data_IF_941355537470
#
_entry.id   IF_941355537470
#
_cell.length_a   1.000
_cell.length_b   1.000
_cell.length_c   1.000
_cell.angle_alpha   90.00
_cell.angle_beta   90.00
_cell.angle_gamma   90.00
#
_symmetry.space_group_name_H-M   'P 1'
#
loop_
_entity.id
_entity.type
_entity.pdbx_description
1 polymer ?
#
# COMPACT_ATOMS: atom_id res chain seq x y z
N UNK A 1 -6.92 -8.43 25.62
CA UNK A 1 -6.32 -8.71 24.10
C UNK A 1 -6.82 -7.91 22.92
N UNK A 2 -6.33 -7.25 22.05
CA UNK A 2 -6.59 -6.47 20.82
C UNK A 2 -7.37 -7.56 20.45
N UNK A 3 -9.03 -6.99 20.02
CA UNK A 3 -9.47 -6.96 18.65
C UNK A 3 -8.88 -7.14 17.42
N UNK A 4 -8.52 -8.29 16.83
CA UNK A 4 -8.12 -8.60 15.81
C UNK A 4 -9.07 -8.08 14.48
N UNK A 5 -9.13 -6.81 13.97
CA UNK A 5 -10.32 -6.44 13.33
C UNK A 5 -10.26 -7.80 12.14
N UNK A 6 -10.54 -8.56 12.09
CA UNK A 6 -10.95 -9.71 10.87
C UNK A 6 -11.71 -9.33 9.59
N UNK A 7 -11.44 -7.94 9.67
CA UNK A 7 -12.27 -7.67 7.89
C UNK A 7 -11.49 -7.02 6.88
N UNK A 8 -10.51 -8.20 6.69
CA UNK A 8 -10.14 -8.47 5.32
C UNK A 8 -9.17 -9.65 5.38
N UNK A 9 -9.39 -10.66 4.23
CA UNK A 9 -8.12 -11.57 3.95
C UNK A 9 -7.28 -11.16 4.02
N UNK A 10 -6.30 -10.23 4.83
CA UNK A 10 -5.27 -9.91 4.58
C UNK A 10 -3.79 -10.65 4.20
N UNK A 11 -3.67 -11.06 3.19
CA UNK A 11 -2.61 -12.11 2.45
C UNK A 11 -1.42 -11.73 2.96
N UNK A 12 -0.53 -12.78 3.08
CA UNK A 12 0.94 -12.48 3.66
C UNK A 12 1.37 -11.70 3.14
N UNK A 13 1.58 -10.94 1.71
CA UNK A 13 1.94 -10.10 1.01
C UNK A 13 1.43 -8.94 1.09
N UNK A 14 0.35 -8.50 1.64
CA UNK A 14 -0.51 -7.38 2.19
C UNK A 14 0.14 -6.82 3.47
N UNK A 15 -0.15 -8.02 4.24
CA UNK A 15 0.78 -7.79 6.03
C UNK A 15 2.62 -7.10 5.60
N UNK A 16 3.24 -7.71 4.41
CA UNK A 16 4.33 -7.59 4.51
C UNK A 16 4.73 -6.03 3.83
N UNK A 17 3.81 -5.33 3.11
CA UNK A 17 3.73 -4.74 2.06
C UNK A 17 3.84 -3.46 3.58
N UNK A 18 2.75 -3.88 3.98
CA UNK A 18 2.04 -2.83 4.83
C UNK A 18 3.37 -2.63 6.36
N UNK A 19 4.21 -3.75 6.46
CA UNK A 19 5.43 -3.38 7.11
C UNK A 19 6.37 -2.54 6.43
N UNK A 20 6.60 -2.51 4.73
CA UNK A 20 7.46 -2.04 4.45
C UNK A 20 7.13 -0.91 4.48
N UNK A 21 6.12 0.00 4.14
CA UNK A 21 5.71 0.83 4.02
C UNK A 21 5.38 1.95 5.02
N UNK A 22 5.83 1.30 6.40
CA UNK A 22 5.96 1.64 7.59
C UNK A 22 7.38 2.13 8.21
N UNK A 23 8.11 1.59 7.26
CA UNK A 23 9.77 1.70 7.32
C UNK A 23 10.10 2.83 6.90
N UNK A 24 11.19 3.96 7.47
CA UNK A 24 11.46 4.90 7.27
C UNK A 24 12.80 4.95 5.60
N UNK A 25 13.14 4.04 5.59
CA UNK A 25 13.71 3.63 4.35
C UNK A 25 13.00 2.34 3.78
N UNK A 26 11.79 2.17 3.42
CA UNK A 26 11.53 0.97 2.82
C UNK A 26 12.32 0.33 1.57
N UNK A 27 12.00 -0.69 1.07
CA UNK A 27 12.75 -1.40 0.07
C UNK A 27 11.82 -1.56 -1.19
N UNK A 28 12.01 -0.70 -2.09
CA UNK A 28 11.54 -0.51 -3.75
C UNK A 28 11.37 -1.67 -4.32
N UNK A 29 12.37 -2.87 -4.21
CA UNK A 29 12.51 -4.08 -5.00
C UNK A 29 11.40 -4.69 -4.00
N UNK A 30 11.73 -4.72 -2.84
CA UNK A 30 10.36 -5.88 -2.01
C UNK A 30 9.23 -5.47 -2.25
N UNK A 31 8.80 -3.80 -2.35
CA UNK A 31 7.23 -3.17 -2.66
C UNK A 31 7.34 -3.96 -4.08
N UNK A 32 7.66 -3.69 -4.91
CA UNK A 32 7.30 -3.99 -6.26
C UNK A 32 6.89 -5.47 -6.12
N UNK A 33 7.85 -6.32 -5.75
CA UNK A 33 7.81 -7.90 -5.53
C UNK A 33 6.30 -8.42 -4.95
N UNK A 34 6.08 -7.34 -3.96
CA UNK A 34 4.97 -7.93 -3.01
C UNK A 34 3.77 -7.38 -3.64
N UNK A 35 3.36 -6.28 -4.55
CA UNK A 35 2.51 -5.34 -6.13
C UNK A 35 2.67 -6.56 -7.27
N UNK A 36 3.75 -7.19 -7.34
CA UNK A 36 3.22 -8.33 -8.30
C UNK A 36 2.91 -9.40 -8.27
N UNK A 37 2.79 -9.70 -7.07
CA UNK A 37 2.23 -10.66 -6.32
C UNK A 37 1.02 -10.57 -5.37
N UNK A 38 0.33 -9.79 -6.09
CA UNK A 38 -1.45 -8.96 -6.18
C UNK A 38 -0.86 -8.46 -4.93
N UNK A 39 -0.44 -8.30 -3.65
CA UNK A 39 -0.68 -7.42 -2.15
C UNK A 39 -1.57 -6.43 -2.93
N UNK A 40 -2.85 -6.17 -1.59
CA UNK A 40 -3.71 -4.87 -1.76
C UNK A 40 -2.85 -4.09 -1.05
N UNK A 41 -2.58 -2.98 -1.84
CA UNK A 41 -1.72 -1.67 -1.29
C UNK A 41 -2.73 -1.15 -0.71
N UNK A 42 -4.22 -0.69 -0.59
CA UNK A 42 -4.99 0.15 0.19
C UNK A 42 -5.41 -0.77 1.32
N UNK A 43 -5.52 -2.22 0.99
CA UNK A 43 -5.42 -3.28 2.95
C UNK A 43 -4.23 -2.51 3.55
N UNK A 44 -3.22 -2.77 3.12
CA UNK A 44 -1.76 -2.58 3.47
C UNK A 44 -1.21 -1.13 3.71
N UNK A 45 -1.79 -0.24 3.18
CA UNK A 45 -1.89 1.08 3.72
C UNK A 45 -2.94 1.32 5.07
N UNK A 46 -3.99 0.53 5.38
CA UNK A 46 -4.89 0.48 6.42
C UNK A 46 -4.39 -0.09 7.54
N UNK A 47 -3.83 -1.28 6.91
CA UNK A 47 -2.80 -2.04 8.42
C UNK A 47 -1.68 -1.18 8.86
N UNK A 48 -1.28 -0.87 7.55
CA UNK A 48 0.54 0.37 8.11
C UNK A 48 -0.51 1.45 8.86
N UNK A 49 -1.79 1.75 9.04
CA UNK A 49 -2.05 3.11 9.32
C UNK A 49 -1.52 4.50 8.85
N UNK A 50 -1.24 4.58 7.70
CA UNK A 50 -0.56 5.40 6.75
C UNK A 50 -1.94 5.68 5.62
N UNK A 51 -1.83 7.15 5.19
CA UNK A 51 -2.59 8.04 4.18
C UNK A 51 -1.79 8.42 2.91
N UNK A 52 -2.26 8.73 2.27
CA UNK A 52 -1.72 8.67 0.65
C UNK A 52 -1.05 9.87 0.45
N UNK A 53 -0.91 11.14 1.61
CA UNK A 53 -0.23 12.03 1.39
C UNK A 53 1.57 11.32 2.37
N UNK A 54 1.30 10.46 3.14
CA UNK A 54 2.89 9.97 3.81
C UNK A 54 3.16 9.14 3.31
N UNK A 55 2.94 8.09 1.65
CA UNK A 55 3.44 7.88 0.17
C UNK A 55 4.07 8.86 -0.23
N UNK A 56 3.64 9.72 -0.31
CA UNK A 56 4.04 11.07 -1.25
C UNK A 56 5.52 11.09 -0.80
N UNK A 57 4.98 11.89 0.95
CA UNK A 57 6.28 12.01 1.72
C UNK A 57 7.54 11.82 1.06
N UNK A 58 7.46 10.14 1.00
CA UNK A 58 8.64 9.23 1.00
C UNK A 58 9.57 9.21 -0.33
N UNK A 59 10.49 9.98 -0.69
CA UNK A 59 10.85 9.77 -2.30
C UNK A 59 10.90 8.72 -2.45
N UNK A 60 11.53 7.42 -1.98
CA UNK A 60 11.22 6.29 -2.26
C UNK A 60 9.97 5.79 -2.71
N UNK A 61 8.98 5.81 -2.39
CA UNK A 61 7.89 5.36 -2.57
C UNK A 61 6.90 5.89 -3.47
N UNK A 62 7.38 7.70 -3.70
CA UNK A 62 6.86 8.44 -4.81
C UNK A 62 7.29 7.95 -6.21
N UNK A 63 8.75 7.48 -6.39
CA UNK A 63 9.15 6.89 -7.58
C UNK A 63 8.21 5.77 -8.30
N UNK A 64 7.82 5.16 -7.28
CA UNK A 64 6.60 3.86 -7.69
C UNK A 64 5.30 4.47 -8.13
N UNK A 65 4.77 5.62 -7.83
CA UNK A 65 3.91 5.84 -8.55
C UNK A 65 2.26 5.66 -7.96
N UNK A 66 2.96 4.75 -6.72
CA UNK A 66 1.65 3.82 -5.73
C UNK A 66 0.28 4.76 -5.89
N UNK A 67 0.23 6.03 -5.90
CA UNK A 67 -1.30 6.97 -6.17
C UNK A 67 -1.60 6.31 -7.52
N UNK A 68 -1.66 6.04 -8.78
CA UNK A 68 -1.74 5.22 -9.59
C UNK A 68 -2.78 3.70 -9.59
N UNK A 69 -2.11 3.22 -8.55
CA UNK A 69 -2.67 2.06 -8.16
C UNK A 69 -3.75 1.88 -7.81
N UNK A 70 -3.72 3.55 -6.78
CA UNK A 70 -4.78 3.59 -6.17
C UNK A 70 -6.22 4.24 -6.89
N UNK A 71 -5.72 4.41 -8.09
CA UNK A 71 -6.49 5.08 -8.94
C UNK A 71 -7.63 4.95 -9.67
N UNK A 72 -8.12 3.42 -9.95
CA UNK A 72 -8.40 3.02 -10.82
C UNK A 72 -9.71 3.26 -11.06
N UNK A 73 -10.28 4.98 -10.56
CA UNK A 73 -11.67 4.66 -10.62
C UNK A 73 -12.56 6.45 -11.08
N UNK A 74 -11.26 7.27 -11.39
CA UNK A 74 -11.44 8.50 -11.61
C UNK A 74 -11.50 8.39 -13.16
N UNK A 75 -10.78 7.97 -14.25
CA UNK A 75 -10.91 8.31 -15.27
C UNK A 75 -12.16 8.10 -15.72
N UNK A 76 -12.87 7.25 -15.12
CA UNK A 76 -14.46 6.99 -15.91
C UNK A 76 -15.30 7.42 -15.58
N UNK A 77 -15.40 9.12 -15.03
CA UNK A 77 -16.71 9.37 -14.58
C UNK A 77 -16.94 11.35 -15.31
N UNK A 78 -15.83 11.23 -16.53
CA UNK A 78 -15.70 12.87 -17.57
C UNK A 78 -15.89 12.12 -18.80
N UNK A 79 -17.08 11.93 -19.77
CA UNK A 79 -17.31 12.42 -20.97
C UNK A 79 -18.38 11.96 -21.01
#
# INVERSE_FOLDING_TARGET
>A
MGQLDRTATDTYETRELAWELQQGHPDVQRIKFLLDNQADLRAAMRIANIQMKDLLKNPHLRQLKLQRLLEPMLENAGL
#
